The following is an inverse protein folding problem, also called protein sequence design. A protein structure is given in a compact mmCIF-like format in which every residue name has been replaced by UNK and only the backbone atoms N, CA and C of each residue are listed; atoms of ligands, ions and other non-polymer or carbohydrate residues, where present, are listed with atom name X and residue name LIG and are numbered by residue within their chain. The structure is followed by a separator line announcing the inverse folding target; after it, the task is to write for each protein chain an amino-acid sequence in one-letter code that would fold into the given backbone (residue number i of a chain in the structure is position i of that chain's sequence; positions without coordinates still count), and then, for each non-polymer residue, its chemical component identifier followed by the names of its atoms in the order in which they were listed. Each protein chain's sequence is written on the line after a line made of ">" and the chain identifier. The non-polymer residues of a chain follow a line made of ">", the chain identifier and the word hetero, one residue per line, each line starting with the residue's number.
data_IF_222915426510
#
_entry.id   IF_222915426510
#
_cell.length_a   1.000
_cell.length_b   1.000
_cell.length_c   1.000
_cell.angle_alpha   90.00
_cell.angle_beta   90.00
_cell.angle_gamma   90.00
#
_symmetry.space_group_name_H-M   'P 1'
#
loop_
_entity.id
_entity.type
_entity.pdbx_description
1 polymer ?
#
# COMPACT_ATOMS: atom_id res chain seq x y z
N UNK A 1 2.63 -28.54 10.82
CA UNK A 1 3.60 -26.93 10.80
C UNK A 1 3.07 -26.05 11.87
N UNK A 2 3.81 -25.88 12.62
CA UNK A 2 3.21 -25.32 13.69
C UNK A 2 3.59 -23.24 13.26
N UNK A 3 2.43 -22.27 12.93
CA UNK A 3 1.92 -21.00 13.38
C UNK A 3 2.17 -20.51 14.27
N UNK A 4 3.26 -19.26 14.09
CA UNK A 4 2.84 -18.39 15.53
C UNK A 4 2.43 -17.32 15.09
N UNK A 5 1.57 -17.03 15.64
CA UNK A 5 0.39 -15.43 15.28
C UNK A 5 1.55 -14.49 16.57
N UNK A 6 1.90 -14.06 15.95
CA UNK A 6 2.62 -12.42 16.84
C UNK A 6 1.55 -11.47 16.74
N UNK A 7 0.92 -11.02 17.70
CA UNK A 7 -0.30 -9.93 18.18
C UNK A 7 0.88 -8.85 18.11
N UNK A 8 0.22 -7.78 18.08
CA UNK A 8 0.87 -6.34 18.36
C UNK A 8 -0.48 -5.72 18.35
N UNK A 9 -0.28 -5.22 20.28
CA UNK A 9 -1.00 -4.12 19.84
C UNK A 9 -1.14 -3.07 20.71
N UNK A 10 -0.89 -1.81 19.62
CA UNK A 10 -0.98 0.03 20.37
C UNK A 10 -1.98 0.83 20.31
N UNK A 11 -2.05 1.24 21.37
CA UNK A 11 -2.75 2.30 21.93
C UNK A 11 -2.75 3.33 20.93
N UNK A 12 -4.18 4.11 20.28
CA UNK A 12 -4.76 5.04 19.18
C UNK A 12 -5.65 5.54 19.89
N UNK A 13 -5.32 6.99 20.27
CA UNK A 13 -5.91 7.59 21.33
C UNK A 13 -7.66 8.52 19.81
N UNK A 14 -7.02 8.76 19.14
CA UNK A 14 -7.79 9.55 18.21
C UNK A 14 -7.50 8.87 16.90
N UNK A 15 -8.61 7.81 16.40
CA UNK A 15 -8.16 7.19 14.95
C UNK A 15 -8.90 7.58 14.02
N UNK A 16 -8.00 7.17 12.20
CA UNK A 16 -9.32 7.54 11.23
C UNK A 16 -9.10 6.13 10.68
N UNK A 17 -9.93 5.64 9.96
CA UNK A 17 -10.12 4.69 8.91
C UNK A 17 -9.59 5.34 7.96
N UNK A 18 -8.72 4.67 7.29
CA UNK A 18 -8.18 4.69 5.71
C UNK A 18 -8.29 3.81 5.12
N UNK A 19 -9.13 3.71 3.89
CA UNK A 19 -9.92 2.89 3.18
C UNK A 19 -8.97 3.57 1.79
N UNK A 20 -8.54 2.38 1.36
CA UNK A 20 -7.69 2.68 -0.13
C UNK A 20 -8.10 1.92 -1.72
N UNK A 21 -8.00 2.71 -2.38
CA UNK A 21 -8.07 1.99 -3.44
C UNK A 21 -6.46 2.47 -4.97
N UNK A 22 -6.09 1.52 -5.49
CA UNK A 22 -4.79 1.82 -6.60
C UNK A 22 -5.04 1.47 -7.54
N UNK A 23 -4.41 2.50 -8.26
CA UNK A 23 -4.30 2.39 -10.31
C UNK A 23 -3.25 2.62 -10.38
N UNK A 24 -3.13 2.03 -11.59
CA UNK A 24 -2.60 2.35 -12.96
C UNK A 24 -3.29 3.39 -13.81
N UNK A 25 -2.44 4.54 -13.91
CA UNK A 25 -3.29 5.89 -14.52
C UNK A 25 -2.65 6.12 -15.60
N UNK A 26 -1.55 5.93 -15.97
CA UNK A 26 -0.19 5.88 -17.00
C UNK A 26 0.86 4.77 -17.07
N UNK A 27 0.92 3.85 -18.10
CA UNK A 27 1.42 3.28 -18.57
C UNK A 27 0.91 2.07 -17.98
N UNK A 28 1.36 1.12 -17.86
CA UNK A 28 1.12 -0.60 -17.57
C UNK A 28 1.78 -1.00 -16.75
N UNK A 29 1.38 -2.33 -15.75
CA UNK A 29 2.07 -3.26 -14.50
C UNK A 29 2.49 -4.10 -15.79
N UNK A 30 3.79 -4.25 -15.59
CA UNK A 30 4.53 -5.24 -16.94
C UNK A 30 3.75 -6.59 -16.22
N UNK A 31 3.57 -7.99 -16.93
CA UNK A 31 3.81 -9.22 -16.76
C UNK A 31 4.66 -9.59 -15.97
N UNK A 32 6.32 -9.23 -16.18
CA UNK A 32 7.22 -10.58 -15.37
C UNK A 32 7.79 -9.29 -14.12
N UNK A 33 7.02 -8.04 -13.89
CA UNK A 33 6.74 -7.35 -12.39
C UNK A 33 6.01 -8.54 -11.58
N UNK A 34 7.01 -9.03 -10.35
CA UNK A 34 6.17 -8.89 -8.91
C UNK A 34 5.83 -7.23 -8.52
N UNK A 35 5.15 -7.14 -7.53
CA UNK A 35 5.17 -6.43 -6.61
C UNK A 35 4.14 -6.69 -5.06
N UNK A 36 4.87 -5.54 -4.34
CA UNK A 36 4.46 -5.36 -2.94
C UNK A 36 3.73 -3.51 -2.75
N UNK A 37 2.69 -3.92 -2.32
CA UNK A 37 1.95 -2.39 -1.52
C UNK A 37 2.12 -2.74 -0.27
N UNK A 38 2.39 -1.73 0.47
CA UNK A 38 2.45 -1.57 2.02
C UNK A 38 2.34 -0.45 2.25
N UNK A 39 1.47 -0.09 3.58
CA UNK A 39 1.34 1.40 4.42
C UNK A 39 2.22 1.17 5.48
N UNK A 40 2.74 2.59 5.82
CA UNK A 40 3.49 2.69 7.23
C UNK A 40 2.73 3.97 8.07
N UNK A 41 2.68 3.81 9.28
CA UNK A 41 2.44 4.68 10.19
C UNK A 41 3.04 4.96 11.13
N UNK A 42 3.05 6.51 11.34
CA UNK A 42 4.29 6.81 12.27
C UNK A 42 4.39 6.10 13.32
N UNK A 43 3.11 5.65 14.21
CA UNK A 43 3.92 4.98 15.70
C UNK A 43 3.76 4.14 15.52
N UNK A 44 4.19 2.98 14.62
CA UNK A 44 4.60 1.48 14.35
C UNK A 44 6.26 0.81 14.15
N UNK A 45 7.24 1.60 15.04
CA UNK A 45 8.70 0.94 15.13
C UNK A 45 8.63 0.39 13.46
N UNK A 46 8.60 1.66 12.56
CA UNK A 46 8.91 1.26 11.53
C UNK A 46 8.47 0.07 10.77
N UNK A 47 6.92 -0.66 11.03
CA UNK A 47 6.49 -1.61 10.40
C UNK A 47 5.50 -0.94 9.16
N UNK A 48 5.90 -2.00 8.27
CA UNK A 48 4.99 -2.37 6.92
C UNK A 48 3.60 -3.27 7.26
N UNK A 49 2.48 -2.54 7.25
CA UNK A 49 1.19 -3.03 6.96
C UNK A 49 1.04 -3.02 5.65
N UNK A 50 1.38 -4.73 5.15
CA UNK A 50 1.31 -5.30 3.80
C UNK A 50 0.00 -5.10 3.48
N UNK A 51 -0.89 -4.80 2.27
CA UNK A 51 -1.88 -4.45 1.48
C UNK A 51 -1.88 -5.77 0.57
N UNK A 52 -1.11 -5.81 0.06
CA UNK A 52 -0.73 -7.01 -1.44
C UNK A 52 0.79 -7.70 -1.52
N UNK A 53 0.97 -8.85 -1.37
CA UNK A 53 2.97 -8.83 -1.86
C UNK A 53 2.68 -10.05 -2.43
N UNK A 54 2.66 -10.18 -4.04
CA UNK A 54 2.64 -10.80 -5.11
C UNK A 54 3.85 -12.53 -4.90
N UNK A 55 4.59 -11.91 -4.08
CA UNK A 55 5.45 -12.61 -4.04
C UNK A 55 5.83 -13.28 -5.12
N UNK A 56 6.03 -14.29 -5.90
CA UNK A 56 6.47 -15.00 -6.79
C UNK A 56 5.22 -15.10 -8.08
N UNK A 57 4.18 -14.25 -7.15
CA UNK A 57 2.85 -14.37 -8.31
C UNK A 57 2.45 -12.81 -9.21
N UNK A 58 2.27 -13.02 -10.39
CA UNK A 58 1.69 -11.95 -10.87
C UNK A 58 0.88 -10.73 -9.86
N UNK A 59 0.98 -9.78 -10.45
CA UNK A 59 0.09 -8.59 -10.02
C UNK A 59 -0.86 -8.61 -11.17
N UNK A 60 -2.52 -8.73 -10.50
CA UNK A 60 -3.70 -8.37 -11.10
C UNK A 60 -4.12 -7.13 -11.06
N UNK A 61 -4.26 -6.51 -12.33
CA UNK A 61 -4.71 -4.93 -12.77
C UNK A 61 -6.07 -5.08 -13.75
N UNK A 62 -7.39 -4.84 -13.00
CA UNK A 62 -8.62 -4.53 -13.84
C UNK A 62 -8.25 -4.19 -14.54
N UNK A 63 -9.40 -3.95 -15.91
CA UNK A 63 -9.69 -3.10 -16.89
C UNK A 63 -9.54 -2.10 -16.35
N UNK A 64 -9.88 -1.35 -15.54
CA UNK A 64 -10.16 0.51 -14.95
C UNK A 64 -8.70 0.52 -14.58
N UNK A 65 -7.83 -0.28 -14.63
CA UNK A 65 -6.13 -0.25 -14.16
C UNK A 65 -6.12 0.13 -12.54
N UNK A 66 -7.21 -0.69 -11.72
CA UNK A 66 -7.40 -0.95 -10.74
C UNK A 66 -6.73 -2.12 -9.93
N UNK A 67 -5.68 -2.14 -9.10
CA UNK A 67 -4.49 -2.70 -8.70
C UNK A 67 -5.52 -3.96 -7.66
N UNK A 68 -5.80 -5.33 -7.60
CA UNK A 68 -6.48 -6.70 -6.76
C UNK A 68 -5.67 -6.01 -5.46
N UNK A 69 -6.00 -5.24 -4.29
CA UNK A 69 -5.25 -5.22 -2.83
C UNK A 69 -5.69 -6.64 -2.00
N UNK A 70 -5.11 -7.17 -1.50
CA UNK A 70 -5.55 -8.53 -0.12
C UNK A 70 -6.43 -7.58 0.73
N UNK A 71 -6.05 -6.63 1.00
CA UNK A 71 -6.54 -5.86 2.15
C UNK A 71 -6.30 -3.95 1.80
N UNK A 72 -7.52 -3.06 2.41
CA UNK A 72 -7.34 -1.93 1.80
C UNK A 72 -7.74 -1.10 3.06
N UNK A 73 -7.95 -1.49 4.00
CA UNK A 73 -8.25 -0.54 5.33
C UNK A 73 -6.94 -1.08 6.51
N UNK A 74 -6.74 0.30 7.31
CA UNK A 74 -5.80 0.61 7.68
C UNK A 74 -6.32 1.80 8.84
N UNK A 75 -6.30 1.30 9.94
CA UNK A 75 -6.34 2.67 11.16
C UNK A 75 -4.98 3.44 11.23
N UNK A 76 -5.36 4.85 11.50
CA UNK A 76 -4.38 5.51 11.31
C UNK A 76 -4.38 6.77 12.41
N UNK A 77 -3.61 7.21 13.34
CA UNK A 77 -3.90 8.53 14.25
C UNK A 77 -3.84 9.33 13.44
N UNK A 78 -4.98 10.28 13.64
CA UNK A 78 -5.53 11.50 13.29
C UNK A 78 -4.31 12.53 12.77
N UNK A 79 -3.52 12.61 13.90
CA UNK A 79 -2.43 13.77 13.75
C UNK A 79 -1.08 13.22 13.37
N UNK A 80 -1.07 11.45 13.18
CA UNK A 80 -0.07 11.05 12.32
C UNK A 80 0.17 11.31 10.67
N UNK A 81 0.96 10.38 9.95
CA UNK A 81 1.13 10.25 8.52
C UNK A 81 0.64 8.67 7.98
N UNK A 82 0.04 8.90 7.11
CA UNK A 82 -0.45 7.22 6.08
C UNK A 82 1.02 7.73 5.31
N UNK A 83 1.89 6.69 5.03
CA UNK A 83 3.04 6.44 3.75
C UNK A 83 2.45 5.50 3.20
N UNK A 84 2.54 5.43 1.69
CA UNK A 84 2.55 4.19 0.83
C UNK A 84 3.35 3.75 0.50
N UNK A 85 4.25 2.83 0.26
CA UNK A 85 4.85 2.43 -0.34
C UNK A 85 4.63 1.18 -1.06
N UNK A 86 5.65 1.24 -2.75
CA UNK A 86 4.92 0.34 -3.79
C UNK A 86 6.60 -0.01 -4.27
N UNK A 87 6.68 -1.21 -4.23
CA UNK A 87 7.82 -2.20 -4.74
C UNK A 87 7.67 -2.67 -5.90
N UNK A 88 8.43 -2.81 -6.55
CA UNK A 88 8.25 -3.84 -8.41
C UNK A 88 9.55 -4.34 -8.23
N UNK A 89 9.66 -5.42 -8.73
CA UNK A 89 10.71 -6.54 -9.04
C UNK A 89 10.62 -7.30 -10.34
N UNK A 90 11.54 -7.52 -10.99
CA UNK A 90 11.32 -8.97 -12.07
C UNK A 90 11.64 -9.59 -11.16
N UNK A 91 10.59 -11.09 -11.84
CA UNK A 91 10.64 -12.47 -11.53
C UNK A 91 12.01 -12.62 -12.63
N UNK A 92 12.32 -13.94 -11.45
CA UNK A 92 13.55 -14.92 -12.08
C UNK A 92 13.68 -15.78 -13.12
N UNK A 93 14.78 -14.86 -14.17
CA UNK A 93 14.78 -15.57 -15.55
C UNK A 93 15.93 -15.21 -16.23
N UNK A 94 17.08 -14.93 -15.33
CA UNK A 94 18.23 -14.17 -15.78
C UNK A 94 18.55 -13.04 -15.77
N UNK A 95 19.23 -12.46 -15.17
CA UNK A 95 20.64 -10.95 -15.19
C UNK A 95 20.42 -10.40 -14.19
N UNK A 96 21.43 -10.43 -12.96
CA UNK A 96 21.94 -9.07 -12.50
C UNK A 96 20.88 -8.78 -11.76
N UNK A 97 20.37 -8.87 -9.95
CA UNK A 97 20.47 -8.14 -9.46
C UNK A 97 18.70 -7.24 -9.78
N UNK A 98 17.96 -7.64 -9.86
CA UNK A 98 17.10 -7.60 -10.33
C UNK A 98 16.57 -6.40 -9.90
N UNK A 99 16.44 -5.09 -11.20
CA UNK A 99 15.71 -3.99 -11.49
C UNK A 99 14.66 -3.90 -10.29
N UNK A 100 14.81 -2.94 -8.81
CA UNK A 100 13.96 -2.95 -7.84
C UNK A 100 13.59 -1.40 -8.71
N UNK A 101 12.39 -1.35 -9.26
CA UNK A 101 11.44 0.04 -9.17
C UNK A 101 10.91 0.01 -8.23
N UNK A 102 10.71 1.58 -7.07
CA UNK A 102 10.03 1.67 -5.72
C UNK A 102 9.34 2.91 -6.31
N UNK A 103 8.77 3.49 -5.57
CA UNK A 103 7.69 4.51 -5.14
C UNK A 103 7.04 4.61 -4.20
N UNK A 104 6.68 6.46 -3.48
CA UNK A 104 5.96 6.36 -2.32
C UNK A 104 5.28 7.43 -2.21
N UNK A 105 4.25 7.33 -1.19
CA UNK A 105 3.17 8.84 -1.32
C UNK A 105 2.82 8.85 0.20
N UNK A 106 3.04 10.37 0.27
CA UNK A 106 2.09 10.82 2.11
C UNK A 106 1.14 11.06 2.30
N UNK A 107 0.32 10.88 2.87
CA UNK A 107 -1.13 11.29 3.13
C UNK A 107 -0.85 11.72 4.78
N UNK A 108 -1.22 13.05 5.32
CA UNK A 108 -2.11 14.01 6.03
C UNK A 108 -3.42 12.94 6.51
N UNK A 109 -3.89 12.58 7.64
CA UNK A 109 -4.84 11.77 7.90
C UNK A 109 -6.29 12.96 7.66
N UNK A 110 -7.43 12.18 7.69
CA UNK A 110 -8.21 13.30 7.79
C UNK A 110 -9.67 12.83 8.32
N UNK A 111 -10.50 13.42 9.35
CA UNK A 111 -11.83 12.79 9.59
C UNK A 111 -12.64 12.44 8.55
N UNK A 112 -13.03 12.77 7.47
CA UNK A 112 -13.53 12.31 6.64
C UNK A 112 -13.74 13.06 5.16
N UNK A 113 -13.72 12.56 3.76
CA UNK A 113 -13.59 13.16 2.73
C UNK A 113 -12.40 11.52 1.84
N UNK A 114 -11.97 12.57 0.81
CA UNK A 114 -10.91 11.17 0.30
C UNK A 114 -9.57 12.37 -0.18
N UNK A 115 -8.34 11.97 -0.65
CA UNK A 115 -7.22 12.33 -0.38
C UNK A 115 -6.99 11.54 -1.52
N UNK A 116 -6.15 12.44 -2.22
CA UNK A 116 -5.52 11.52 -3.57
C UNK A 116 -3.59 12.04 -3.53
N UNK A 117 -3.24 11.12 -4.37
CA UNK A 117 -1.97 10.74 -4.28
C UNK A 117 -1.16 10.12 -5.70
N UNK A 118 -0.25 10.34 -5.88
CA UNK A 118 0.59 9.53 -7.18
C UNK A 118 1.76 9.33 -7.02
N UNK A 119 2.47 8.10 -7.13
CA UNK A 119 3.91 7.90 -7.23
C UNK A 119 4.12 7.34 -8.77
N UNK A 120 5.46 7.69 -9.15
CA UNK A 120 6.30 6.97 -10.44
C UNK A 120 6.67 5.87 -10.01
N UNK A 121 6.37 4.58 -10.57
CA UNK A 121 7.81 3.51 -9.99
C UNK A 121 8.49 2.94 -11.80
N UNK A 122 8.54 4.11 -11.87
CA UNK A 122 9.84 4.22 -13.60
C UNK A 122 8.34 3.86 -14.78
N UNK A 123 8.24 2.67 -14.40
CA UNK A 123 7.26 1.95 -15.95
C UNK A 123 5.92 2.26 -15.79
N UNK A 124 5.40 2.45 -14.74
CA UNK A 124 4.09 3.14 -14.81
C UNK A 124 3.69 4.32 -13.51
N UNK A 125 2.53 5.25 -13.75
CA UNK A 125 2.07 5.75 -12.63
C UNK A 125 1.05 5.46 -12.19
N UNK A 126 1.22 5.52 -10.81
CA UNK A 126 0.33 4.57 -9.91
C UNK A 126 -1.01 5.68 -8.90
N UNK A 127 -1.85 5.87 -9.08
CA UNK A 127 -2.68 6.87 -8.57
C UNK A 127 -3.25 5.83 -7.07
N UNK A 128 -3.49 6.29 -5.69
CA UNK A 128 -3.49 6.36 -4.59
C UNK A 128 -4.44 6.89 -4.16
N UNK A 129 -6.31 6.41 -3.92
CA UNK A 129 -6.79 7.23 -3.70
C UNK A 129 -7.18 6.49 -1.97
N UNK A 130 -7.15 7.52 -1.06
CA UNK A 130 -7.57 7.08 0.35
C UNK A 130 -8.72 7.36 0.91
N UNK A 131 -9.82 6.96 1.04
CA UNK A 131 -11.30 7.31 1.97
C UNK A 131 -11.07 7.55 3.18
N UNK A 132 -11.16 8.57 3.88
CA UNK A 132 -11.50 8.66 5.35
C UNK A 132 -12.46 8.36 6.26
N UNK A 133 -12.52 8.56 7.60
CA UNK A 133 -13.88 8.37 8.02
C UNK A 133 -13.06 7.79 9.47
N UNK A 134 -14.04 9.03 10.56
CA UNK A 134 -13.68 8.43 12.03
C UNK A 134 -13.92 7.33 12.34
N UNK A 135 -12.91 6.64 13.08
CA UNK A 135 -13.26 5.52 13.99
C UNK A 135 -13.90 6.29 15.80
N UNK A 136 -15.12 5.94 15.93
CA UNK A 136 -16.03 6.26 17.43
C UNK A 136 -15.91 5.26 17.87
N UNK A 137 -15.20 4.71 19.04
CA UNK A 137 -15.18 4.38 20.20
C UNK A 137 -16.56 4.17 20.97
N UNK A 138 -17.75 3.73 21.04
CA UNK A 138 -18.89 3.71 20.97
C UNK A 138 -18.91 2.92 22.91
#
# INVERSE_FOLDING_TARGET
>A
QLSTVVLTVGHLEQTVEATMTIRVTEGSWPTRYHGRFAVRISNLDDRDMVLLDSRDGAITVMSNGTIELTRRVVSVEENGELRILVDAWLGDGDLEAGSVANGEVLFAPRRSGRSKGVCDVGFSRIEVTVAWSLVVNR
#
